data_IF_132845943863
#
_entry.id   IF_132845943863
#
_cell.length_a   1.000
_cell.length_b   1.000
_cell.length_c   1.000
_cell.angle_alpha   90.00
_cell.angle_beta   90.00
_cell.angle_gamma   90.00
#
_symmetry.space_group_name_H-M   'P 1'
#
loop_
_entity.id
_entity.type
_entity.pdbx_description
1 polymer ?
#
# COMPACT_ATOMS: atom_id res chain seq x y z
N UNK A 1 17.69 24.19 -3.83
CA UNK A 1 17.04 22.98 -4.57
C UNK A 1 15.59 22.87 -4.07
N UNK A 2 14.46 22.47 -4.93
CA UNK A 2 12.79 22.43 -4.43
C UNK A 2 13.18 20.89 -3.32
N UNK A 3 12.27 21.36 -2.71
CA UNK A 3 12.46 19.87 -1.86
C UNK A 3 11.53 19.16 -2.14
N UNK A 4 12.11 18.00 -2.39
CA UNK A 4 11.95 17.03 -3.08
C UNK A 4 10.39 16.23 -2.02
N UNK A 5 9.07 16.35 -2.81
CA UNK A 5 7.86 15.74 -2.21
C UNK A 5 8.19 14.29 -1.29
N UNK A 6 8.26 13.96 0.13
CA UNK A 6 8.46 12.77 0.63
C UNK A 6 7.39 11.47 0.38
N UNK A 7 7.29 10.83 0.10
CA UNK A 7 6.62 9.28 0.56
C UNK A 7 6.87 8.46 1.62
N UNK A 8 6.10 7.81 1.95
CA UNK A 8 6.31 6.61 3.16
C UNK A 8 5.49 5.56 2.36
N UNK A 9 6.39 4.64 2.46
CA UNK A 9 6.31 3.08 1.91
C UNK A 9 6.10 2.09 3.24
N UNK A 10 5.16 1.43 3.35
CA UNK A 10 5.20 0.56 4.90
C UNK A 10 4.90 -0.57 4.25
N UNK A 11 6.09 -1.84 4.34
CA UNK A 11 5.39 -2.82 4.02
C UNK A 11 5.33 -3.72 5.13
N UNK A 12 4.10 -4.02 5.24
CA UNK A 12 3.21 -5.06 5.96
C UNK A 12 3.83 -5.95 6.58
N UNK A 13 3.48 -6.29 8.25
CA UNK A 13 4.20 -7.40 8.89
C UNK A 13 5.74 -7.46 8.60
N UNK A 14 6.28 -8.58 9.35
CA UNK A 14 8.18 -8.43 9.44
C UNK A 14 8.49 -9.22 10.27
N UNK A 15 9.77 -9.95 10.24
CA UNK A 15 10.02 -10.55 11.10
C UNK A 15 9.68 -11.62 11.91
N UNK A 16 8.91 -11.45 13.27
CA UNK A 16 8.42 -12.89 13.68
C UNK A 16 6.98 -12.57 12.96
N UNK A 17 6.18 -11.53 12.70
CA UNK A 17 4.94 -11.17 12.05
C UNK A 17 4.90 -12.05 11.07
N UNK A 18 4.90 -13.00 10.79
CA UNK A 18 4.65 -13.58 9.33
C UNK A 18 3.30 -12.85 8.13
N UNK A 19 2.66 -12.54 8.61
CA UNK A 19 1.18 -12.58 8.34
C UNK A 19 0.34 -13.40 7.63
N UNK A 20 -0.20 -13.90 6.59
CA UNK A 20 -1.08 -14.75 5.96
C UNK A 20 0.44 -15.95 5.30
N UNK A 21 0.64 -17.18 5.50
CA UNK A 21 1.43 -17.94 4.99
C UNK A 21 0.24 -18.95 4.52
N UNK A 22 0.19 -19.05 2.69
CA UNK A 22 -0.48 -20.76 1.84
C UNK A 22 1.02 -20.79 1.07
N UNK A 23 1.28 -22.24 1.81
CA UNK A 23 2.59 -23.44 1.29
C UNK A 23 3.95 -22.38 1.71
N UNK A 24 4.15 -21.92 0.68
CA UNK A 24 5.68 -21.67 0.60
C UNK A 24 5.70 -19.59 0.48
N UNK A 25 4.62 -19.38 0.30
CA UNK A 25 4.07 -18.15 -0.09
C UNK A 25 4.04 -17.10 1.53
N UNK A 26 4.99 -16.53 2.22
CA UNK A 26 4.51 -15.50 3.08
C UNK A 26 4.13 -14.11 2.67
N UNK A 27 3.26 -13.50 3.26
CA UNK A 27 2.99 -12.31 3.07
C UNK A 27 3.78 -10.75 3.38
N UNK A 28 4.60 -11.23 4.42
CA UNK A 28 5.77 -10.09 4.51
C UNK A 28 6.26 -10.13 4.05
N UNK A 29 6.79 -11.18 3.12
CA UNK A 29 7.80 -11.71 1.70
C UNK A 29 7.51 -10.75 0.77
N UNK A 30 6.23 -11.29 0.21
CA UNK A 30 5.39 -10.31 -1.07
C UNK A 30 4.94 -8.74 -0.48
N UNK A 31 4.83 -8.32 0.95
CA UNK A 31 4.88 -7.37 1.26
C UNK A 31 5.96 -6.21 0.80
N UNK A 32 6.86 -6.94 1.30
CA UNK A 32 8.39 -6.32 0.84
C UNK A 32 9.19 -5.90 -0.52
N UNK A 33 8.58 -6.99 -1.23
CA UNK A 33 9.22 -7.09 -2.61
C UNK A 33 8.46 -6.25 -3.41
N UNK A 34 6.80 -6.06 -3.36
CA UNK A 34 6.19 -4.89 -3.97
C UNK A 34 6.62 -3.52 -3.44
N UNK A 35 6.68 -3.06 -2.14
CA UNK A 35 7.37 -2.15 -1.85
C UNK A 35 8.58 -1.55 -2.12
N UNK A 36 9.54 -2.55 -2.21
CA UNK A 36 10.78 -2.34 -2.51
C UNK A 36 10.55 -1.54 -4.06
N UNK A 37 9.50 -2.06 -5.14
CA UNK A 37 9.62 -1.78 -6.28
C UNK A 37 8.45 -0.54 -6.53
N UNK A 38 7.91 -0.19 -5.32
CA UNK A 38 6.77 1.05 -5.41
C UNK A 38 8.15 1.95 -4.78
N UNK A 39 9.06 1.95 -4.13
CA UNK A 39 9.63 2.68 -3.55
C UNK A 39 11.05 3.11 -4.86
N UNK A 40 11.32 1.61 -5.45
CA UNK A 40 12.32 2.11 -6.87
C UNK A 40 11.90 2.86 -8.00
N UNK A 41 10.40 2.91 -7.72
CA UNK A 41 9.62 3.51 -9.13
C UNK A 41 9.36 4.74 -8.79
N UNK A 42 9.12 5.52 -7.68
CA UNK A 42 9.07 6.78 -6.71
C UNK A 42 10.51 7.08 -6.70
N UNK A 43 11.43 6.92 -6.38
CA UNK A 43 12.76 7.29 -6.56
C UNK A 43 12.92 7.55 -8.14
N UNK A 44 13.24 6.29 -8.95
CA UNK A 44 13.30 6.89 -10.24
C UNK A 44 12.34 7.96 -10.69
N UNK A 45 11.42 8.64 -10.27
CA UNK A 45 10.19 9.71 -10.60
C UNK A 45 10.72 11.10 -9.78
N UNK A 46 11.47 10.81 -9.25
CA UNK A 46 12.16 11.92 -8.27
C UNK A 46 11.86 12.33 -7.04
N UNK A 47 10.92 11.09 -6.34
CA UNK A 47 10.74 11.27 -5.07
C UNK A 47 11.62 11.07 -4.09
N UNK A 48 11.49 11.47 -2.92
CA UNK A 48 11.94 11.01 -1.50
C UNK A 48 10.98 9.96 -1.21
N UNK A 49 12.08 8.76 -0.95
CA UNK A 49 10.95 7.55 0.07
C UNK A 49 11.97 7.19 0.52
N UNK A 50 11.07 7.31 1.93
CA UNK A 50 11.16 6.49 3.43
C UNK A 50 10.26 4.99 3.71
N UNK A 51 11.09 4.08 3.91
CA UNK A 51 10.60 3.04 3.95
C UNK A 51 10.26 2.74 5.67
N UNK A 52 9.32 1.98 5.95
CA UNK A 52 9.41 1.73 7.37
C UNK A 52 9.90 0.43 7.56
N UNK A 53 10.53 -0.93 6.67
CA UNK A 53 11.61 -1.56 6.96
C UNK A 53 12.47 -1.49 5.52
N UNK A 54 13.23 -2.06 5.59
CA UNK A 54 13.99 -2.16 4.16
C UNK A 54 14.62 -3.95 4.02
N UNK A 55 14.05 -4.82 5.24
CA UNK A 55 14.14 -6.20 5.14
C UNK A 55 13.61 -7.10 5.88
N UNK A 56 13.85 -8.35 5.82
CA UNK A 56 12.72 -8.62 7.10
C UNK A 56 12.96 -8.75 8.41
N UNK A 57 12.57 -7.77 8.83
CA UNK A 57 12.50 -7.11 10.42
C UNK A 57 10.72 -6.91 10.96
N UNK A 58 11.13 -7.18 12.36
CA UNK A 58 9.46 -7.11 12.85
C UNK A 58 9.69 -5.31 12.95
N UNK A 59 8.45 -4.64 12.61
CA UNK A 59 8.42 -3.23 13.12
C UNK A 59 6.90 -2.97 13.42
N UNK A 60 6.67 -2.42 14.62
CA UNK A 60 5.19 -2.32 15.45
C UNK A 60 4.64 -1.46 15.00
N UNK A 61 3.37 -1.86 15.28
CA UNK A 61 2.08 -1.03 14.30
C UNK A 61 2.42 0.86 14.79
N UNK A 62 2.91 0.94 15.80
CA UNK A 62 2.79 2.01 16.63
C UNK A 62 4.42 2.97 15.90
N UNK A 63 5.50 2.22 16.09
CA UNK A 63 6.70 2.45 15.48
C UNK A 63 6.49 2.72 13.91
N UNK A 64 5.29 1.86 13.46
CA UNK A 64 4.71 2.68 11.74
C UNK A 64 4.03 3.99 11.50
N UNK A 65 3.72 3.85 12.69
CA UNK A 65 2.86 5.12 12.79
C UNK A 65 3.58 6.62 13.14
N UNK A 66 4.69 6.26 13.95
CA UNK A 66 5.86 7.41 14.52
C UNK A 66 6.91 7.56 13.07
N UNK A 67 7.11 6.69 12.36
CA UNK A 67 8.04 6.72 11.07
C UNK A 67 7.00 7.49 10.06
N UNK A 68 5.98 7.94 9.91
CA UNK A 68 4.81 8.14 9.06
C UNK A 68 4.84 9.67 9.88
N UNK A 69 4.55 9.95 10.73
CA UNK A 69 4.24 11.25 11.72
C UNK A 69 5.35 12.32 11.64
N UNK A 70 6.51 11.24 11.85
CA UNK A 70 7.94 12.47 12.30
C UNK A 70 8.34 12.73 10.83
N UNK A 71 8.12 11.81 9.78
CA UNK A 71 8.70 11.86 8.46
C UNK A 71 8.84 13.70 7.75
N UNK A 72 7.53 13.96 8.26
CA UNK A 72 7.20 15.30 7.34
C UNK A 72 6.68 14.63 5.78
N UNK A 73 6.54 13.65 5.80
CA UNK A 73 5.92 13.02 4.31
C UNK A 73 4.50 13.81 4.06
N UNK A 74 4.14 13.83 2.49
CA UNK A 74 2.89 14.74 2.43
C UNK A 74 2.03 12.88 2.01
N UNK A 75 2.46 11.81 1.66
CA UNK A 75 1.39 10.38 2.50
C UNK A 75 2.02 9.72 2.77
N UNK A 76 1.88 8.20 2.82
CA UNK A 76 1.61 7.30 3.08
C UNK A 76 0.72 6.32 2.59
N UNK A 77 1.56 5.09 1.83
CA UNK A 77 0.95 3.54 1.55
C UNK A 77 1.53 2.17 2.23
N UNK A 78 0.60 1.79 3.06
CA UNK A 78 0.69 0.56 3.72
C UNK A 78 0.13 -0.31 2.70
N UNK A 79 1.16 -1.52 2.10
CA UNK A 79 1.26 -2.97 1.37
C UNK A 79 1.05 -4.47 1.74
N UNK A 80 0.07 -4.91 1.70
CA UNK A 80 -0.69 -6.32 2.45
C UNK A 80 -1.20 -6.92 1.25
N UNK A 81 -1.14 -7.83 1.65
CA UNK A 81 -2.34 -9.22 0.60
C UNK A 81 -3.41 -9.75 1.69
N UNK A 82 -4.44 -10.00 1.03
CA UNK A 82 -5.07 -10.45 1.98
C UNK A 82 -5.41 -11.88 2.08
N UNK A 83 -5.76 -12.02 3.43
CA UNK A 83 -6.72 -13.76 3.42
C UNK A 83 -8.07 -13.78 3.57
N UNK A 84 -9.08 -14.63 3.05
CA UNK A 84 -10.38 -15.16 3.72
C UNK A 84 -10.20 -16.82 4.22
N UNK A 85 -11.39 -17.18 4.82
CA UNK A 85 -11.94 -18.61 4.90
C UNK A 85 -12.16 -18.81 4.01
N UNK A 86 -13.05 -18.10 2.85
CA UNK A 86 -13.46 -18.63 1.71
C UNK A 86 -12.62 -18.61 0.57
N UNK A 87 -12.24 -19.44 -0.23
CA UNK A 87 -11.48 -19.68 -1.53
C UNK A 87 -11.82 -19.16 -2.51
N UNK A 88 -12.90 -18.87 -2.78
CA UNK A 88 -13.51 -18.10 -3.60
C UNK A 88 -13.30 -16.22 -3.76
N UNK A 89 -12.98 -15.72 -2.42
CA UNK A 89 -13.10 -14.23 -2.18
C UNK A 89 -11.48 -14.13 -3.01
N UNK A 90 -11.33 -13.36 -3.99
CA UNK A 90 -10.61 -12.75 -4.69
C UNK A 90 -10.71 -11.34 -4.89
N UNK A 91 -9.65 -10.91 -5.33
CA UNK A 91 -9.69 -9.22 -5.80
C UNK A 91 -8.53 -8.15 -4.69
N UNK A 92 -9.01 -6.79 -5.77
CA UNK A 92 -8.40 -5.91 -4.92
C UNK A 92 -9.14 -5.42 -3.98
N UNK A 93 -8.41 -4.50 -2.59
CA UNK A 93 -9.59 -3.67 -2.23
C UNK A 93 -8.47 -2.47 -1.61
N UNK A 94 -9.05 -1.43 -1.05
CA UNK A 94 -8.23 -0.07 -0.80
C UNK A 94 -8.75 0.32 0.55
N UNK A 95 -8.15 0.59 1.46
CA UNK A 95 -8.84 0.85 2.65
C UNK A 95 -7.82 2.53 3.18
N UNK A 96 -8.81 2.95 3.25
CA UNK A 96 -8.99 4.49 4.06
C UNK A 96 -9.46 4.76 5.84
N UNK A 97 -8.89 5.76 6.36
CA UNK A 97 -9.76 5.57 7.75
C UNK A 97 -10.54 6.72 7.35
N UNK A 98 -11.75 6.57 7.90
CA UNK A 98 -13.17 7.26 7.78
C UNK A 98 -12.59 8.93 9.21
N UNK A 99 -11.39 9.33 8.99
CA UNK A 99 -11.59 10.72 9.95
C UNK A 99 -12.33 11.15 10.50
N UNK A 100 -12.55 11.93 11.49
CA UNK A 100 -13.62 12.53 12.19
C UNK A 100 -13.13 13.95 11.61
N UNK A 101 -11.90 14.53 11.23
CA UNK A 101 -11.35 15.46 10.48
C UNK A 101 -11.40 15.40 9.27
N UNK A 102 -12.92 16.32 8.85
CA UNK A 102 -12.85 16.39 7.42
C UNK A 102 -11.63 16.45 5.91
N UNK A 103 -11.03 16.99 6.75
CA UNK A 103 -10.23 17.27 5.43
C UNK A 103 -8.77 15.80 4.93
N UNK A 104 -8.66 15.20 6.06
CA UNK A 104 -7.36 14.16 5.99
C UNK A 104 -8.47 13.07 5.70
N UNK A 105 -9.50 13.10 5.74
CA UNK A 105 -10.44 11.89 5.24
C UNK A 105 -10.79 11.99 3.74
N UNK A 106 -10.98 13.00 3.32
CA UNK A 106 -11.28 13.66 1.73
C UNK A 106 -10.00 13.14 1.00
N UNK A 107 -9.38 13.83 1.86
CA UNK A 107 -7.71 13.55 1.10
C UNK A 107 -7.34 11.52 1.11
N UNK A 108 -6.95 11.25 2.17
CA UNK A 108 -6.71 9.83 2.21
C UNK A 108 -7.86 9.20 1.40
N UNK A 109 -9.17 9.41 1.19
CA UNK A 109 -10.30 8.62 0.34
C UNK A 109 -10.29 9.10 -1.02
N UNK A 110 -9.58 10.45 -1.69
CA UNK A 110 -8.86 10.71 -2.89
C UNK A 110 -7.65 10.09 -3.37
N UNK A 111 -6.86 9.77 -2.28
CA UNK A 111 -5.98 9.15 -2.80
C UNK A 111 -6.04 7.61 -3.10
N UNK A 112 -7.14 6.94 -2.34
CA UNK A 112 -7.26 5.71 -2.47
C UNK A 112 -8.21 5.14 -3.80
N UNK A 113 -8.70 6.29 -3.87
CA UNK A 113 -9.75 6.40 -5.59
C UNK A 113 -8.64 5.66 -6.57
N UNK A 114 -7.47 7.25 -6.38
CA UNK A 114 -6.33 7.79 -8.00
C UNK A 114 -5.61 6.22 -7.98
N UNK A 115 -5.29 5.34 -6.57
CA UNK A 115 -4.57 4.47 -6.68
C UNK A 115 -5.56 3.01 -7.27
N UNK A 116 -6.38 2.57 -6.72
CA UNK A 116 -7.31 1.88 -7.43
C UNK A 116 -7.56 1.84 -8.59
N UNK A 117 -8.03 3.39 -8.92
CA UNK A 117 -8.18 3.45 -10.54
C UNK A 117 -6.77 2.81 -11.58
N UNK A 118 -5.80 3.63 -11.58
CA UNK A 118 -4.56 2.66 -11.84
C UNK A 118 -3.90 1.97 -11.82
N UNK A 119 -4.32 1.15 -10.69
CA UNK A 119 -3.80 -0.40 -10.01
C UNK A 119 -4.67 -1.36 -11.09
N UNK A 120 -6.10 -1.26 -10.96
CA UNK A 120 -7.23 -1.84 -12.13
C UNK A 120 -7.01 -1.87 -13.67
N UNK A 121 -6.24 -0.47 -13.93
CA UNK A 121 -5.85 0.04 -15.49
C UNK A 121 -4.83 -1.17 -15.67
N UNK A 122 -4.32 -1.67 -14.93
CA UNK A 122 -2.81 -2.00 -15.22
C UNK A 122 -2.85 -3.87 -14.94
N UNK A 123 -3.31 -3.87 -13.89
CA UNK A 123 -3.59 -4.97 -13.58
C UNK A 123 -4.19 -6.02 -14.00
N UNK A 124 -5.40 -5.34 -14.46
CA UNK A 124 -6.88 -5.69 -14.83
C UNK A 124 -7.35 -6.78 -13.97
N UNK A 125 -7.32 -6.90 -12.69
CA UNK A 125 -7.31 -7.49 -11.66
C UNK A 125 -9.30 -7.30 -11.31
N UNK A 126 -10.15 -8.12 -10.53
CA UNK A 126 -11.51 -7.83 -9.99
C UNK A 126 -11.32 -6.26 -8.83
N UNK A 127 -12.50 -5.38 -8.68
CA UNK A 127 -12.50 -4.79 -7.90
C UNK A 127 -13.03 -5.25 -6.80
N UNK A 128 -12.37 -5.11 -5.62
CA UNK A 128 -14.14 -4.81 -4.63
C UNK A 128 -13.79 -3.57 -3.96
N UNK A 129 -13.50 -2.28 -4.58
CA UNK A 129 -13.52 -1.15 -4.17
C UNK A 129 -12.98 -0.80 -2.99
N UNK A 130 -12.87 0.76 -3.26
CA UNK A 130 -12.17 1.68 -1.87
C UNK A 130 -12.90 1.75 -0.73
N UNK A 131 -12.89 1.28 0.42
CA UNK A 131 -13.38 1.26 1.70
C UNK A 131 -12.94 1.83 3.09
N UNK A 132 -13.79 2.33 3.69
CA UNK A 132 -13.35 2.26 5.39
C UNK A 132 -12.88 1.65 5.80
N UNK A 133 -11.65 1.31 6.46
CA UNK A 133 -11.12 0.53 7.60
C UNK A 133 -10.36 1.09 8.87
N UNK A 134 -10.56 1.00 10.14
CA UNK A 134 -10.60 1.10 11.31
C UNK A 134 -8.51 0.27 11.72
N UNK A 135 -7.90 0.35 10.69
CA UNK A 135 -6.39 -0.08 11.05
C UNK A 135 -5.56 0.75 11.63
N UNK A 136 -4.80 0.52 12.23
CA UNK A 136 -3.88 1.76 13.08
C UNK A 136 -2.69 2.09 12.29
N UNK A 137 -2.39 1.61 11.09
CA UNK A 137 -1.51 2.58 10.62
C UNK A 137 -1.87 3.35 9.39
N UNK A 138 -3.33 3.42 9.27
CA UNK A 138 -4.44 4.25 8.28
C UNK A 138 -4.86 5.40 9.69
N UNK A 139 -5.32 5.03 10.64
CA UNK A 139 -6.18 5.84 11.58
C UNK A 139 -5.17 6.45 12.29
N UNK A 140 -3.95 6.40 12.61
CA UNK A 140 -3.56 7.10 13.53
C UNK A 140 -2.23 7.81 12.83
N UNK A 141 -2.46 7.69 11.99
CA UNK A 141 -1.09 8.37 11.35
C UNK A 141 -1.89 9.72 10.58
N UNK A 142 -1.19 10.23 10.84
CA UNK A 142 -1.52 12.21 10.57
C UNK A 142 -1.81 12.50 9.43
N UNK A 143 -0.78 12.05 8.45
CA UNK A 143 -1.12 12.41 7.07
C UNK A 143 -1.77 11.54 6.19
N UNK A 144 -2.06 11.89 4.66
CA UNK A 144 -2.64 11.22 4.04
C UNK A 144 -2.42 9.42 3.96
N UNK A 145 -3.12 8.36 4.24
CA UNK A 145 -2.75 7.52 4.35
C UNK A 145 -3.38 6.46 3.92
N UNK A 146 -3.17 5.26 2.95
CA UNK A 146 -4.27 4.29 2.37
C UNK A 146 -3.68 2.88 2.86
N UNK A 147 -4.04 2.18 2.86
CA UNK A 147 -3.79 0.21 3.02
C UNK A 147 -4.15 -0.77 1.53
N UNK A 148 -3.05 -1.02 1.04
CA UNK A 148 -3.38 -1.52 -0.35
C UNK A 148 -3.50 -2.90 -0.07
N UNK A 149 -4.49 -3.88 -0.11
CA UNK A 149 -4.50 -5.55 -0.58
C UNK A 149 -4.49 -5.96 -1.94
N UNK A 150 -3.31 -6.23 -2.20
CA UNK A 150 -3.01 -6.45 -3.89
C UNK A 150 -3.57 -8.24 -4.35
N UNK A 151 -4.42 -8.55 -3.31
CA UNK A 151 -5.27 -9.72 -3.39
C UNK A 151 -5.05 -10.79 -2.66
N UNK A 152 -6.20 -11.84 -3.05
CA UNK A 152 -5.72 -12.87 -1.52
C UNK A 152 -4.87 -14.02 -1.65
N UNK A 153 -4.12 -13.97 -0.99
CA UNK A 153 -3.00 -14.96 -0.87
C UNK A 153 -3.90 -16.73 -0.77
N UNK A 154 -4.87 -16.56 0.05
CA UNK A 154 -6.43 -17.78 0.25
C UNK A 154 -6.66 -18.06 -1.34
N UNK A 155 -6.63 -17.70 -2.36
CA UNK A 155 -7.45 -17.89 -3.34
C UNK A 155 -6.80 -18.07 -4.42
N UNK A 156 -6.22 -19.37 -4.99
CA UNK A 156 -5.52 -20.20 -5.94
C UNK A 156 -5.19 -19.07 -6.78
N UNK A 157 -6.03 -18.94 -7.74
CA UNK A 157 -5.53 -17.87 -9.41
C UNK A 157 -4.84 -16.74 -8.58
N UNK A 158 -5.54 -15.99 -7.87
CA UNK A 158 -4.43 -14.68 -7.48
C UNK A 158 -3.17 -15.30 -6.67
N UNK A 159 -3.09 -16.56 -5.79
CA UNK A 159 -1.49 -16.97 -5.48
C UNK A 159 -0.51 -17.17 -6.39
N UNK A 160 -1.20 -17.75 -7.41
CA UNK A 160 -0.45 -17.76 -8.95
C UNK A 160 0.17 -16.96 -9.19
N UNK A 161 -0.73 -15.79 -9.47
CA UNK A 161 -0.13 -13.88 -9.75
C UNK A 161 0.85 -13.40 -8.96
N UNK A 162 0.84 -13.78 -7.68
CA UNK A 162 1.28 -13.05 -6.42
C UNK A 162 2.73 -13.80 -6.42
N UNK A 163 2.83 -15.16 -6.94
CA UNK A 163 3.97 -15.40 -7.05
C UNK A 163 5.57 -15.07 -8.13
N UNK A 164 4.39 -14.34 -9.21
CA UNK A 164 4.80 -14.01 -10.11
C UNK A 164 5.47 -12.65 -10.19
N UNK A 165 6.80 -11.73 -10.41
CA UNK A 165 7.32 -10.91 -10.19
C UNK A 165 6.65 -9.81 -11.14
N UNK A 166 6.38 -10.24 -12.00
CA UNK A 166 5.58 -9.61 -13.43
C UNK A 166 4.27 -8.77 -12.41
N UNK A 167 3.52 -9.77 -11.89
CA UNK A 167 2.16 -9.17 -11.40
C UNK A 167 3.02 -7.94 -10.31
N UNK A 168 3.62 -8.19 -9.30
CA UNK A 168 3.84 -7.73 -8.39
C UNK A 168 4.79 -6.15 -8.93
N UNK A 169 5.39 -5.88 -9.89
CA UNK A 169 5.76 -5.04 -10.76
C UNK A 169 4.81 -4.04 -11.31
N UNK A 170 3.55 -4.60 -12.15
CA UNK A 170 2.28 -4.57 -12.46
C UNK A 170 1.56 -3.42 -11.06
N UNK A 171 1.26 -4.35 -9.87
CA UNK A 171 0.78 -3.62 -9.08
C UNK A 171 1.51 -2.67 -8.55
N UNK A 172 3.12 -2.51 -8.49
CA UNK A 172 3.56 -1.41 -7.93
C UNK A 172 3.77 -0.31 -9.09
N UNK A 173 3.38 -0.38 -10.14
CA UNK A 173 3.50 0.67 -10.85
C UNK A 173 2.32 1.34 -11.10
N UNK A 174 0.92 0.17 -11.14
CA UNK A 174 -0.69 1.28 -10.56
C UNK A 174 -1.15 2.00 -9.10
N UNK A 175 0.05 1.44 -8.30
CA UNK A 175 0.19 2.34 -7.13
C UNK A 175 0.94 3.58 -7.56
N UNK A 176 1.75 3.61 -7.97
CA UNK A 176 2.71 4.62 -8.26
C UNK A 176 2.04 5.77 -8.89
N UNK A 177 1.29 5.06 -10.25
CA UNK A 177 0.32 5.92 -10.78
C UNK A 177 -0.41 7.00 -10.59
N UNK A 178 -1.43 5.74 -10.00
CA UNK A 178 -2.31 6.08 -9.01
C UNK A 178 -2.00 7.71 -7.77
N UNK A 179 -0.30 7.20 -7.11
CA UNK A 179 0.08 8.48 -6.28
C UNK A 179 0.15 9.92 -6.85
N UNK A 180 0.46 9.42 -8.03
CA UNK A 180 1.57 11.04 -9.06
C UNK A 180 0.15 11.42 -9.71
N UNK A 181 -0.93 10.84 -10.00
CA UNK A 181 -2.06 11.26 -10.01
C UNK A 181 -2.97 12.38 -9.40
N UNK A 182 -2.59 11.56 -8.08
CA UNK A 182 -3.63 12.58 -6.57
C UNK A 182 -2.77 13.32 -6.09
N UNK A 183 -0.93 13.62 -6.41
CA UNK A 183 0.00 14.92 -6.22
C UNK A 183 -0.38 15.77 -6.93
N UNK A 184 -0.73 15.60 -8.44
CA UNK A 184 -0.88 16.75 -9.46
C UNK A 184 -2.26 17.38 -9.06
N UNK A 185 -3.37 16.55 -8.98
CA UNK A 185 -4.50 17.42 -8.56
C UNK A 185 -4.26 18.40 -7.73
N UNK A 186 -3.45 17.70 -6.32
CA UNK A 186 -3.29 18.50 -5.02
C UNK A 186 -2.42 19.95 -5.18
N UNK A 187 -2.05 20.38 -6.78
CA UNK A 187 -1.25 21.47 -6.92
C UNK A 187 -1.99 22.33 -7.94
N UNK A 188 -3.03 22.22 -8.08
CA UNK A 188 -4.05 22.81 -8.69
C UNK A 188 -4.69 23.98 -8.05
#
# INVERSE_FOLDING_TARGET
EVAKTKIIVDPGHGGDDFGTKVGTVIEKIVNLKTSEYVAALLKKNGYDVQMTRKKDVYVSLADRVEIANRSKASLMVSIHFNAAQSKDAEGLEIFYYKDPVQQRKTSSKNLADAVMKKVLDITKARSRGVKSGNFCVIRDTTIPAILVEGGFLTNERELEKIRQDQYLKSLAQGIVDGIEAYLKVGLK
#
